data_IF_440131743561
#
_entry.id   IF_440131743561
#
_cell.length_a   1.000
_cell.length_b   1.000
_cell.length_c   1.000
_cell.angle_alpha   90.00
_cell.angle_beta   90.00
_cell.angle_gamma   90.00
#
_symmetry.space_group_name_H-M   'P 1'
#
loop_
_entity.id
_entity.type
_entity.pdbx_description
1 polymer ?
#
# COMPACT_ATOMS: atom_id res chain seq x y z
N UNK A 1 -7.18 -21.95 -2.51
CA UNK A 1 -5.70 -21.75 -2.29
C UNK A 1 -5.19 -20.65 -2.69
N UNK A 2 -4.37 -20.03 -1.88
CA UNK A 2 -3.52 -18.85 -2.22
C UNK A 2 -2.03 -19.77 -2.45
N UNK A 3 -1.87 -18.53 -3.61
CA UNK A 3 -0.74 -19.11 -5.10
C UNK A 3 0.35 -20.08 -4.00
N UNK A 4 0.61 -20.39 -4.51
CA UNK A 4 2.17 -21.09 -4.10
C UNK A 4 2.94 -20.58 -4.43
N UNK A 5 3.41 -19.30 -4.94
CA UNK A 5 4.76 -18.77 -5.21
C UNK A 5 4.83 -17.69 -3.93
N UNK A 6 6.40 -18.18 -3.05
CA UNK A 6 6.18 -17.39 -2.01
C UNK A 6 7.53 -15.61 -2.96
N UNK A 7 6.57 -15.10 -3.44
CA UNK A 7 7.30 -13.90 -3.31
C UNK A 7 7.62 -13.41 -2.05
N UNK A 8 8.43 -12.51 -2.49
CA UNK A 8 9.72 -11.82 -1.07
C UNK A 8 10.36 -10.89 -1.61
N UNK A 9 10.17 -9.69 -0.08
CA UNK A 9 9.76 -8.26 0.13
C UNK A 9 11.57 -7.82 -0.25
N UNK A 10 12.43 -8.51 0.34
CA UNK A 10 13.71 -8.10 0.01
C UNK A 10 14.04 -7.90 -1.76
N UNK A 11 13.50 -9.26 -2.40
CA UNK A 11 13.52 -9.35 -3.65
C UNK A 11 13.24 -7.98 -4.35
N UNK A 12 12.15 -6.91 -3.64
CA UNK A 12 11.95 -5.57 -4.39
C UNK A 12 13.08 -4.84 -3.93
N UNK A 13 13.85 -4.47 -4.91
CA UNK A 13 15.15 -3.35 -4.81
C UNK A 13 14.54 -2.26 -4.87
N UNK A 14 15.31 -1.37 -4.18
CA UNK A 14 14.72 0.02 -4.21
C UNK A 14 15.76 0.97 -4.58
N UNK A 15 15.73 1.93 -5.60
CA UNK A 15 16.74 2.63 -5.65
C UNK A 15 16.23 4.15 -5.79
N UNK A 16 16.75 5.06 -5.04
CA UNK A 16 16.88 6.26 -4.89
C UNK A 16 17.23 7.39 -6.11
N UNK A 17 16.07 8.15 -7.07
CA UNK A 17 16.21 9.12 -7.99
C UNK A 17 15.84 10.65 -7.05
N UNK A 18 15.50 11.02 -8.16
CA UNK A 18 15.17 12.34 -7.77
C UNK A 18 14.47 12.86 -6.76
N UNK A 19 15.08 14.27 -5.60
CA UNK A 19 14.13 14.61 -5.65
C UNK A 19 13.36 15.86 -5.58
N UNK A 20 12.50 16.08 -5.58
CA UNK A 20 11.71 17.83 -5.78
C UNK A 20 10.72 17.91 -4.88
N UNK A 21 10.12 19.96 -4.67
CA UNK A 21 9.44 20.35 -4.24
C UNK A 21 8.17 20.41 -5.02
N UNK A 22 7.23 19.78 -4.58
CA UNK A 22 5.49 19.56 -5.25
C UNK A 22 4.36 19.99 -4.29
N UNK A 23 3.61 20.69 -5.21
CA UNK A 23 2.07 20.64 -4.17
C UNK A 23 0.89 19.42 -4.79
N UNK A 24 0.59 18.92 -3.98
CA UNK A 24 -0.63 17.79 -4.75
C UNK A 24 -1.86 17.70 -3.91
N UNK A 25 -2.85 17.20 -4.63
CA UNK A 25 -4.72 17.50 -3.64
C UNK A 25 -4.55 15.83 -2.97
N UNK A 26 -5.13 15.95 -1.78
CA UNK A 26 -6.12 14.81 -1.24
C UNK A 26 -7.75 14.85 -1.17
N UNK A 27 -8.35 13.50 -1.62
CA UNK A 27 -10.12 14.01 -0.89
C UNK A 27 -9.71 14.20 0.64
N UNK A 28 -10.70 14.93 0.69
CA UNK A 28 -10.83 15.02 2.37
C UNK A 28 -12.38 15.93 2.23
N UNK A 29 -13.22 14.78 3.00
CA UNK A 29 -15.01 15.40 2.99
C UNK A 29 -15.61 15.44 2.27
N UNK A 30 -15.15 15.25 0.77
CA UNK A 30 -15.66 15.29 -0.36
C UNK A 30 -15.24 16.68 -1.33
N UNK A 31 -13.91 16.94 -0.54
CA UNK A 31 -13.27 18.29 -1.29
C UNK A 31 -11.86 17.85 -1.47
N UNK A 32 -11.18 18.51 -2.21
CA UNK A 32 -9.72 18.66 -2.48
C UNK A 32 -9.36 19.74 -1.50
N UNK A 33 -8.19 18.92 -0.73
CA UNK A 33 -7.00 20.02 0.15
C UNK A 33 -5.91 19.59 -0.41
N UNK A 34 -5.49 21.16 -0.52
CA UNK A 34 -4.05 20.92 -1.11
C UNK A 34 -3.11 20.54 0.10
N UNK A 35 -2.20 19.59 -0.07
CA UNK A 35 -0.78 19.85 0.43
C UNK A 35 0.60 19.79 0.01
N UNK A 36 1.09 20.59 0.27
CA UNK A 36 2.59 20.40 -0.20
C UNK A 36 3.73 20.03 0.34
N UNK A 37 5.07 19.66 -0.03
CA UNK A 37 6.12 18.89 0.17
C UNK A 37 6.83 18.34 -0.41
N UNK A 38 7.61 17.19 -0.76
CA UNK A 38 8.61 16.76 -1.04
C UNK A 38 7.86 15.68 -2.25
N UNK A 39 8.34 15.34 -3.14
CA UNK A 39 8.15 14.33 -4.32
C UNK A 39 9.70 13.51 -4.48
N UNK A 40 9.60 12.27 -4.32
CA UNK A 40 10.75 11.22 -4.52
C UNK A 40 10.41 10.28 -5.30
N UNK A 41 11.12 10.35 -6.47
CA UNK A 41 11.26 9.55 -7.08
C UNK A 41 11.80 8.45 -7.13
N UNK A 42 11.49 7.16 -7.54
CA UNK A 42 11.97 5.79 -6.98
C UNK A 42 12.35 4.53 -8.44
N UNK A 43 13.14 4.24 -8.86
CA UNK A 43 13.91 3.24 -9.78
C UNK A 43 13.19 1.94 -8.57
N UNK A 44 12.59 1.18 -9.15
CA UNK A 44 12.57 -0.24 -8.55
C UNK A 44 12.06 -1.30 -9.45
N UNK A 45 12.87 -2.11 -9.17
CA UNK A 45 13.30 -3.73 -9.65
C UNK A 45 12.45 -5.05 -8.85
N UNK A 46 11.48 -5.57 -9.21
CA UNK A 46 10.80 -6.65 -9.01
C UNK A 46 11.87 -8.25 -9.08
N UNK A 47 12.79 -8.52 -8.32
CA UNK A 47 13.55 -9.61 -8.52
C UNK A 47 12.75 -10.67 -8.32
N UNK A 48 11.45 -10.72 -7.83
CA UNK A 48 10.67 -12.18 -8.07
C UNK A 48 10.11 -12.21 -9.11
N UNK A 49 10.45 -11.39 -10.17
CA UNK A 49 10.03 -12.00 -11.74
C UNK A 49 11.04 -11.62 -12.61
N UNK A 50 11.01 -12.72 -13.29
CA UNK A 50 12.67 -12.84 -14.64
C UNK A 50 11.79 -11.78 -15.63
N UNK A 51 10.89 -11.05 -15.72
CA UNK A 51 10.79 -10.25 -16.71
C UNK A 51 9.65 -9.07 -16.25
N UNK A 52 9.28 -7.78 -17.37
CA UNK A 52 8.47 -6.84 -17.02
C UNK A 52 8.27 -6.62 -15.86
N UNK A 53 9.98 -6.67 -14.93
CA UNK A 53 9.98 -6.37 -13.85
C UNK A 53 10.40 -4.52 -12.87
N UNK A 54 10.70 -4.04 -14.15
CA UNK A 54 10.86 -2.44 -13.66
C UNK A 54 9.70 -1.62 -13.44
N UNK A 55 9.96 -0.92 -12.29
CA UNK A 55 8.69 -0.14 -12.19
C UNK A 55 9.79 1.46 -11.86
N UNK A 56 8.74 2.61 -11.79
CA UNK A 56 8.80 3.73 -11.60
C UNK A 56 7.95 4.21 -10.09
N UNK A 57 8.43 4.38 -8.54
CA UNK A 57 7.75 4.85 -7.81
C UNK A 57 7.85 6.24 -7.71
N UNK A 58 7.00 7.04 -7.31
CA UNK A 58 6.78 8.08 -6.31
C UNK A 58 5.49 8.09 -5.17
N UNK A 59 7.16 8.53 -4.21
CA UNK A 59 6.63 8.81 -2.72
C UNK A 59 6.12 10.16 -2.39
N UNK A 60 5.14 10.40 -2.18
CA UNK A 60 4.93 12.17 -1.83
C UNK A 60 5.02 12.10 0.13
N UNK A 61 5.85 12.89 0.43
CA UNK A 61 6.22 13.33 1.49
C UNK A 61 5.55 14.89 2.64
N UNK A 62 4.44 15.00 2.66
CA UNK A 62 4.30 16.00 3.65
C UNK A 62 5.02 17.17 4.17
N UNK A 63 5.17 18.42 4.44
CA UNK A 63 5.88 19.24 4.99
C UNK A 63 5.53 18.94 6.44
N UNK A 64 3.43 18.89 6.71
CA UNK A 64 3.29 18.95 7.75
C UNK A 64 3.58 17.32 8.31
N UNK A 65 4.03 17.36 10.02
CA UNK A 65 4.71 16.49 10.05
C UNK A 65 3.42 15.05 10.88
N UNK A 66 2.07 15.06 11.04
CA UNK A 66 1.25 14.83 10.83
C UNK A 66 0.71 14.22 9.38
N UNK A 67 0.67 14.77 8.48
CA UNK A 67 0.67 14.72 7.48
C UNK A 67 0.70 13.32 6.77
N UNK A 68 -0.09 12.83 6.12
CA UNK A 68 -0.10 11.52 4.97
C UNK A 68 1.18 11.16 3.76
N UNK A 69 1.72 10.41 4.40
CA UNK A 69 2.79 9.78 3.10
C UNK A 69 1.88 8.86 1.69
N UNK A 70 2.31 9.73 0.83
CA UNK A 70 1.59 8.65 -0.59
C UNK A 70 2.41 7.82 -1.38
N UNK A 71 2.15 6.76 -1.61
CA UNK A 71 3.00 6.40 -2.24
C UNK A 71 2.23 5.58 -3.60
N UNK A 72 2.88 5.89 -4.54
CA UNK A 72 2.16 5.61 -6.16
C UNK A 72 2.87 4.87 -7.06
N UNK A 73 2.89 4.38 -7.98
CA UNK A 73 3.59 3.98 -9.17
C UNK A 73 4.04 5.32 -10.47
N UNK A 74 4.53 5.71 -10.66
CA UNK A 74 4.60 6.61 -11.76
C UNK A 74 4.56 6.03 -13.06
N UNK A 75 5.07 4.63 -13.43
CA UNK A 75 5.15 4.04 -14.30
C UNK A 75 5.16 2.71 -13.69
N UNK A 76 4.34 1.90 -14.82
CA UNK A 76 4.33 0.54 -14.85
C UNK A 76 4.67 -0.19 -15.71
N UNK A 77 5.00 -1.67 -15.57
CA UNK A 77 5.37 -2.70 -17.15
C UNK A 77 3.97 -2.32 -17.60
N UNK A 78 4.10 -2.86 -18.98
CA UNK A 78 2.92 -2.83 -19.93
C UNK A 78 2.20 -4.15 -19.57
N UNK A 79 1.57 -4.25 -18.56
CA UNK A 79 0.69 -5.52 -18.47
C UNK A 79 -0.98 -4.57 -18.13
N UNK A 80 -1.50 -5.53 -19.02
CA UNK A 80 -2.98 -5.53 -18.78
C UNK A 80 -3.49 -5.26 -17.11
N UNK A 81 -3.28 -6.20 -16.56
CA UNK A 81 -3.68 -6.60 -15.12
C UNK A 81 -3.37 -5.11 -14.13
N UNK A 82 -2.01 -4.56 -14.59
CA UNK A 82 -1.10 -3.96 -13.19
C UNK A 82 -1.90 -1.99 -14.20
N UNK A 83 -2.00 -2.12 -15.46
CA UNK A 83 -2.65 -0.59 -15.88
C UNK A 83 -3.31 0.62 -15.05
N UNK A 84 -4.39 0.10 -13.82
CA UNK A 84 -5.11 0.47 -13.64
C UNK A 84 -4.48 1.34 -11.87
N UNK A 85 -3.00 0.80 -11.80
CA UNK A 85 -2.00 0.74 -10.88
C UNK A 85 -1.63 1.90 -10.71
N UNK A 86 -1.37 3.17 -12.00
CA UNK A 86 -0.92 4.16 -11.65
C UNK A 86 -1.78 4.76 -10.77
N UNK A 87 -3.31 4.61 -10.87
CA UNK A 87 -4.23 5.37 -10.07
C UNK A 87 -4.42 5.09 -8.56
N UNK A 88 -3.67 4.14 -8.45
CA UNK A 88 -4.23 3.62 -6.84
C UNK A 88 -2.90 3.14 -6.03
N UNK A 89 -3.39 4.47 -4.77
CA UNK A 89 -2.30 4.89 -4.05
C UNK A 89 -2.23 3.78 -2.95
N UNK A 90 -1.19 3.80 -1.75
CA UNK A 90 -0.77 2.84 -1.16
C UNK A 90 -0.69 4.86 0.18
N UNK A 91 -1.62 4.98 1.55
CA UNK A 91 -1.21 6.30 2.55
C UNK A 91 -0.82 5.77 3.94
N UNK A 92 0.37 6.20 3.81
CA UNK A 92 0.47 6.23 5.31
C UNK A 92 0.34 7.12 6.65
N UNK A 93 0.09 7.09 7.24
CA UNK A 93 -0.34 7.53 8.75
C UNK A 93 0.61 7.52 9.93
N UNK A 94 0.79 8.84 10.64
CA UNK A 94 1.50 9.09 11.88
C UNK A 94 0.58 8.35 12.87
N UNK A 95 1.17 7.62 13.46
CA UNK A 95 0.96 6.27 14.47
C UNK A 95 1.13 7.19 15.84
N UNK A 96 0.57 7.46 16.77
CA UNK A 96 0.37 8.15 17.81
C UNK A 96 0.06 7.59 19.13
N UNK A 97 0.09 6.33 19.40
CA UNK A 97 -0.43 5.73 20.93
C UNK A 97 1.05 4.25 20.77
N UNK A 98 1.29 4.32 22.05
CA UNK A 98 2.45 3.35 22.61
C UNK A 98 3.30 3.15 21.85
N UNK A 99 3.70 2.03 21.99
CA UNK A 99 4.73 1.67 21.07
C UNK A 99 5.40 1.95 19.82
N UNK A 100 3.28 2.03 19.62
CA UNK A 100 3.96 2.60 17.42
C UNK A 100 4.28 4.29 17.27
N UNK A 101 4.22 4.67 18.36
CA UNK A 101 4.46 6.60 18.16
C UNK A 101 5.86 6.68 17.88
N UNK A 102 5.42 7.77 16.88
CA UNK A 102 6.58 7.90 16.34
C UNK A 102 6.55 7.48 14.74
N UNK A 103 6.23 6.12 14.22
CA UNK A 103 5.97 5.40 13.68
C UNK A 103 4.68 5.74 12.54
N UNK A 104 5.20 5.05 11.11
CA UNK A 104 3.90 5.48 10.02
C UNK A 104 3.01 4.01 9.84
N UNK A 105 1.83 3.62 9.78
CA UNK A 105 1.39 2.64 9.23
C UNK A 105 0.52 2.70 8.09
N UNK A 106 0.35 1.98 7.50
CA UNK A 106 -0.63 1.69 6.10
C UNK A 106 -1.62 0.66 6.34
N UNK A 107 -2.94 1.11 5.85
CA UNK A 107 -3.99 -0.59 6.45
C UNK A 107 -3.50 -1.30 5.02
N UNK A 108 -3.74 -2.42 5.61
CA UNK A 108 -3.83 -3.78 4.83
C UNK A 108 -4.68 -3.90 3.85
N UNK A 109 -4.92 -3.34 2.59
CA UNK A 109 -5.61 -3.37 1.62
C UNK A 109 -5.45 -3.77 0.21
N UNK A 110 -5.39 -5.28 -0.10
CA UNK A 110 -5.56 -5.94 -0.98
C UNK A 110 -6.46 -5.24 -2.01
N UNK A 111 -5.48 -5.54 -3.34
CA UNK A 111 -6.14 -5.02 -4.71
C UNK A 111 -7.04 -5.96 -5.40
N UNK A 112 -8.22 -5.78 -5.41
CA UNK A 112 -9.59 -6.60 -6.34
C UNK A 112 -9.23 -5.88 -7.33
N UNK A 113 -9.32 -6.81 -8.58
CA UNK A 113 -9.35 -6.87 -10.11
C UNK A 113 -10.83 -6.34 -10.07
N UNK A 114 -10.40 -5.25 -11.51
CA UNK A 114 -11.84 -5.15 -11.80
C UNK A 114 -12.19 -6.14 -12.90
N UNK A 115 -12.90 -7.00 -12.24
CA UNK A 115 -13.79 -8.04 -12.83
C UNK A 115 -15.30 -7.31 -13.15
N UNK A 116 -15.38 -7.00 -14.39
CA UNK A 116 -16.87 -6.72 -14.55
C UNK A 116 -18.07 -7.50 -13.55
N UNK A 117 -18.83 -6.44 -13.02
CA UNK A 117 -20.17 -6.65 -12.70
C UNK A 117 -19.31 -8.13 -11.73
N UNK A 118 -19.12 -8.04 -11.18
CA UNK A 118 -18.98 -9.25 -9.64
C UNK A 118 -20.21 -9.39 -9.21
N UNK A 119 -21.11 -10.43 -8.46
CA UNK A 119 -22.45 -10.48 -8.01
C UNK A 119 -22.89 -9.72 -6.78
N UNK A 120 -21.44 -9.40 -6.34
CA UNK A 120 -21.38 -8.60 -4.94
C UNK A 120 -21.44 -7.07 -5.44
N UNK A 121 -20.77 -6.88 -6.23
CA UNK A 121 -20.63 -5.11 -6.66
C UNK A 121 -21.12 -5.17 -8.17
N UNK A 122 -21.98 -4.93 -8.41
CA UNK A 122 -22.52 -4.39 -9.73
C UNK A 122 -22.70 -3.21 -10.57
N UNK A 123 -21.89 -2.51 -9.45
CA UNK A 123 -21.00 -1.10 -9.71
C UNK A 123 -19.84 -1.23 -10.44
N UNK A 124 -18.87 -2.16 -9.87
CA UNK A 124 -17.45 -2.20 -10.41
C UNK A 124 -16.97 -1.30 -9.67
N UNK A 125 -17.32 -0.59 -8.75
CA UNK A 125 -16.71 0.12 -7.84
C UNK A 125 -15.22 -0.19 -6.61
N UNK A 126 -15.56 -1.51 -6.50
CA UNK A 126 -14.88 -2.06 -5.81
C UNK A 126 -13.39 -2.71 -6.33
N UNK A 127 -12.57 -1.60 -5.57
CA UNK A 127 -10.93 -1.27 -5.93
C UNK A 127 -10.17 -2.21 -4.99
N UNK A 128 -10.62 -2.45 -3.57
CA UNK A 128 -10.13 -3.46 -2.65
C UNK A 128 -10.56 -3.54 -1.64
N UNK A 129 -9.66 -4.88 -1.13
CA UNK A 129 -10.44 -5.16 0.47
C UNK A 129 -9.51 -4.56 1.92
N UNK A 130 -10.01 -3.92 2.38
CA UNK A 130 -9.65 -4.04 3.51
C UNK A 130 -9.07 -5.00 4.65
N UNK A 131 -8.45 -5.67 5.27
CA UNK A 131 -8.35 -6.49 6.14
C UNK A 131 -8.71 -6.33 7.43
N UNK A 132 -9.25 -6.85 8.17
CA UNK A 132 -9.68 -6.89 9.42
C UNK A 132 -8.19 -7.66 10.53
N UNK A 133 -8.47 -7.45 11.87
CA UNK A 133 -7.20 -8.01 12.61
C UNK A 133 -7.44 -9.83 12.51
N UNK A 134 -8.68 -10.14 12.60
CA UNK A 134 -9.71 -11.61 12.53
C UNK A 134 -9.00 -12.57 11.37
N UNK A 135 -8.87 -11.50 10.13
CA UNK A 135 -9.01 -12.16 8.97
C UNK A 135 -7.08 -12.02 8.60
N UNK A 136 -6.24 -11.96 9.55
CA UNK A 136 -4.56 -11.56 9.47
C UNK A 136 -3.95 -13.42 8.97
N UNK A 137 -4.83 -14.12 9.47
CA UNK A 137 -4.26 -15.85 9.08
C UNK A 137 -4.32 -16.00 7.34
N UNK A 138 -5.55 -15.03 6.59
CA UNK A 138 -6.06 -15.25 5.77
C UNK A 138 -5.49 -14.57 4.68
N UNK A 139 -3.93 -13.97 5.06
CA UNK A 139 -3.10 -13.26 4.25
C UNK A 139 -2.56 -14.54 3.52
N UNK A 140 -1.66 -14.20 2.21
CA UNK A 140 -1.14 -14.71 1.29
C UNK A 140 0.53 -14.75 2.01
N UNK A 141 0.99 -15.82 2.08
CA UNK A 141 2.29 -16.05 2.04
C UNK A 141 3.13 -15.30 2.83
N UNK A 142 3.01 -14.40 1.51
CA UNK A 142 4.61 -13.09 1.66
C UNK A 142 4.36 -12.11 2.56
N UNK A 143 3.39 -12.23 3.30
CA UNK A 143 2.99 -11.44 4.39
C UNK A 143 3.39 -11.93 5.65
N UNK A 144 3.90 -13.33 5.72
CA UNK A 144 4.51 -13.83 7.38
C UNK A 144 5.75 -13.16 7.47
N UNK A 145 6.52 -12.65 6.94
CA UNK A 145 7.44 -11.50 7.16
C UNK A 145 7.09 -10.49 7.51
N UNK A 146 5.97 -9.68 7.82
CA UNK A 146 5.50 -8.39 7.91
C UNK A 146 4.54 -8.85 9.42
N UNK A 147 4.28 -10.11 9.88
CA UNK A 147 3.25 -10.41 11.03
C UNK A 147 3.92 -9.68 12.07
N UNK A 148 5.56 -9.29 12.62
CA UNK A 148 6.46 -8.74 13.56
C UNK A 148 5.37 -6.99 13.51
N UNK A 149 5.40 -6.18 12.58
CA UNK A 149 4.94 -5.17 12.00
C UNK A 149 3.54 -4.88 11.83
N UNK A 150 2.80 -6.20 12.01
CA UNK A 150 1.41 -6.21 12.04
C UNK A 150 0.33 -5.77 13.55
N UNK A 151 -0.42 -4.74 13.17
CA UNK A 151 -1.39 -4.56 14.66
C UNK A 151 -2.92 -3.89 14.12
N UNK A 152 -3.77 -4.56 14.80
CA UNK A 152 -5.02 -3.48 14.93
C UNK A 152 -4.95 -2.02 15.23
N UNK A 153 -5.79 -1.01 14.41
CA UNK A 153 -5.53 0.06 14.15
C UNK A 153 -5.66 1.29 15.64
N UNK A 154 -6.79 0.43 15.51
CA UNK A 154 -6.97 1.31 18.05
C UNK A 154 -5.24 0.96 18.25
N UNK A 155 -4.40 0.15 18.47
CA UNK A 155 -3.37 0.05 19.13
C UNK A 155 -2.53 0.93 18.79
N UNK A 156 -2.26 1.34 17.56
CA UNK A 156 -1.71 2.81 17.10
C UNK A 156 -2.16 3.94 16.78
N UNK A 157 -3.15 4.35 17.30
CA UNK A 157 -3.70 5.58 16.90
C UNK A 157 -5.39 5.45 17.66
N UNK A 158 -6.05 6.12 18.27
CA UNK A 158 -7.05 6.45 18.75
C UNK A 158 -8.12 6.13 17.82
N UNK A 159 -9.25 5.24 17.51
CA UNK A 159 -10.37 5.35 16.69
C UNK A 159 -11.71 5.07 16.78
N UNK A 160 -12.76 6.04 16.40
CA UNK A 160 -13.74 5.80 16.72
C UNK A 160 -14.81 4.83 15.67
N UNK A 161 -16.01 3.97 16.10
CA UNK A 161 -16.13 3.22 15.67
C UNK A 161 -15.67 1.98 14.87
N UNK A 162 -15.92 1.13 13.67
CA UNK A 162 -15.94 -0.17 13.63
C UNK A 162 -14.26 -0.21 13.24
N UNK A 163 -13.75 0.88 12.34
CA UNK A 163 -12.31 1.08 12.05
C UNK A 163 -11.52 1.01 12.66
N UNK A 164 -11.38 0.40 13.99
CA UNK A 164 -10.65 0.00 15.09
C UNK A 164 -9.81 -1.29 14.58
N UNK A 165 -10.41 -2.05 14.20
CA UNK A 165 -10.72 -3.61 13.66
C UNK A 165 -9.55 -3.79 12.98
N UNK A 166 -9.03 -2.45 11.57
CA UNK A 166 -8.66 -2.90 10.54
C UNK A 166 -7.25 -3.05 11.16
N UNK A 167 -7.04 -4.32 10.23
CA UNK A 167 -5.16 -4.38 10.15
C UNK A 167 -3.99 -3.65 9.35
N UNK A 168 -3.30 -3.05 10.34
CA UNK A 168 -2.55 -2.14 9.71
C UNK A 168 -0.95 -2.48 9.57
N UNK A 169 -0.30 -1.79 9.25
CA UNK A 169 1.60 -2.41 8.63
C UNK A 169 2.30 -1.47 9.34
N UNK A 170 2.95 -1.60 10.70
CA UNK A 170 4.13 -0.61 11.09
C UNK A 170 5.33 -0.19 10.21
N UNK A 171 5.72 1.02 9.64
CA UNK A 171 7.44 1.35 9.07
C UNK A 171 7.39 2.04 9.68
N UNK A 172 9.03 2.52 9.30
CA UNK A 172 9.54 4.09 9.71
C UNK A 172 9.45 4.86 9.19
N UNK A 173 9.50 6.19 9.70
CA UNK A 173 9.37 7.22 8.83
C UNK A 173 9.45 7.52 7.55
N UNK A 174 10.66 7.22 7.33
CA UNK A 174 12.08 7.60 6.34
C UNK A 174 12.17 5.97 5.17
N UNK A 175 11.54 4.54 6.06
CA UNK A 175 11.76 3.46 4.88
C UNK A 175 10.76 3.77 3.95
N UNK A 176 10.93 4.57 2.89
CA UNK A 176 10.58 4.46 1.70
C UNK A 176 10.25 3.22 0.92
N UNK A 177 11.69 2.63 0.93
CA UNK A 177 11.70 1.21 0.59
C UNK A 177 10.77 0.18 0.94
N UNK A 178 10.47 0.08 2.32
CA UNK A 178 9.43 -0.75 2.85
C UNK A 178 8.16 -0.56 2.47
N UNK A 179 7.72 0.86 2.59
CA UNK A 179 6.55 1.37 1.83
C UNK A 179 6.57 0.96 0.31
N UNK A 180 7.05 0.95 -0.62
CA UNK A 180 6.92 0.62 -1.71
C UNK A 180 7.06 -0.88 -1.56
N UNK A 181 7.46 -2.02 -0.93
CA UNK A 181 7.57 -3.21 -0.80
C UNK A 181 6.29 -3.49 -0.61
N UNK A 182 5.55 -2.93 0.46
CA UNK A 182 4.47 -2.86 1.27
C UNK A 182 2.89 -2.55 -0.31
N UNK A 183 3.74 -1.93 -1.17
CA UNK A 183 2.51 -1.75 -2.41
C UNK A 183 3.01 -3.05 -3.14
N UNK A 184 4.23 -3.53 -3.26
CA UNK A 184 4.36 -4.83 -4.18
C UNK A 184 3.29 -5.90 -3.51
N UNK A 185 3.17 -6.31 -2.08
CA UNK A 185 2.46 -7.29 -1.52
C UNK A 185 1.22 -6.83 -1.55
N UNK A 186 0.19 -5.61 -1.47
CA UNK A 186 -0.76 -5.43 -1.59
C UNK A 186 -1.40 -5.18 -2.38
N UNK A 187 -0.82 -4.99 -3.16
CA UNK A 187 -1.50 -4.46 -4.91
C UNK A 187 -0.91 -5.30 -6.46
N UNK A 188 0.44 -5.53 -7.06
CA UNK A 188 1.15 -5.91 -7.59
C UNK A 188 0.86 -7.52 -7.72
N UNK A 189 1.40 -8.26 -6.67
CA UNK A 189 1.28 -9.47 -6.37
C UNK A 189 0.11 -10.32 -6.09
N UNK A 190 -0.68 -9.28 -5.59
CA UNK A 190 -2.44 -9.49 -5.63
C UNK A 190 -3.00 -9.61 -7.00
N UNK A 191 -2.79 -8.62 -7.85
CA UNK A 191 -3.60 -8.62 -8.98
C UNK A 191 -2.86 -9.54 -9.93
N UNK A 192 -1.39 -9.86 -9.58
CA UNK A 192 -0.79 -10.63 -10.76
C UNK A 192 -1.00 -12.43 -10.28
N UNK A 193 -1.45 -12.73 -9.00
CA UNK A 193 -1.54 -13.89 -8.94
C UNK A 193 -3.52 -14.15 -9.07
N UNK A 194 -4.65 -13.40 -8.90
CA UNK A 194 -5.63 -13.14 -8.47
C UNK A 194 -6.16 -13.76 -7.21
N UNK A 195 -5.63 -12.91 -6.65
CA UNK A 195 -5.73 -13.37 -5.15
C UNK A 195 -7.13 -12.86 -4.93
N UNK A 196 -8.20 -13.71 -4.46
CA UNK A 196 -9.70 -13.30 -3.47
C UNK A 196 -9.42 -14.03 -2.09
N UNK A 197 -9.64 -12.95 -0.90
CA UNK A 197 -9.67 -14.15 0.54
C UNK A 197 -11.20 -14.37 0.65
N UNK A 198 -11.77 -15.56 0.77
CA UNK A 198 -12.55 -16.48 1.26
C UNK A 198 -13.28 -15.99 2.41
#
# INVERSE_FOLDING_TARGET
>A
MASRKRYRLDEVAVEPGEVRRAKWTFAKGGRQAPVKGSEHLYSVTDGNLASRNKWEFLVRVPDAADGRVEIRPRTTPPIHTWKALTYRSLQFQKATKGEARGKRYGKVSLAVPTSGRAKDDPRGNRTKDVIRGDQRRDLPRWFEGLQGRMRTKERVRSTRGTDGNTLVVLVNPDDHAMMIRLYFAMKVWVLKEGIKLQ
#
